data_IF_812207946306
#
_entry.id   IF_812207946306
#
_cell.length_a   1.000
_cell.length_b   1.000
_cell.length_c   1.000
_cell.angle_alpha   90.00
_cell.angle_beta   90.00
_cell.angle_gamma   90.00
#
_symmetry.space_group_name_H-M   'P 1'
#
loop_
_entity.id
_entity.type
_entity.pdbx_description
1 polymer ?
#
# COMPACT_ATOMS: atom_id res chain seq x y z
N UNK A 1 23.08 18.33 3.41
CA UNK A 1 23.11 17.38 2.36
C UNK A 1 21.83 17.18 1.74
N UNK A 2 21.31 16.78 0.31
CA UNK A 2 19.81 16.52 0.32
C UNK A 2 19.04 15.50 0.76
N UNK A 3 18.28 15.52 1.03
CA UNK A 3 17.63 14.01 2.05
C UNK A 3 16.59 13.38 0.90
N UNK A 4 17.76 12.54 0.08
CA UNK A 4 17.06 11.56 -0.70
C UNK A 4 17.04 10.15 0.06
N UNK A 5 15.92 9.74 -0.21
CA UNK A 5 15.77 7.96 0.16
C UNK A 5 15.27 7.48 -0.80
N UNK A 6 16.08 5.89 -0.82
CA UNK A 6 16.08 4.88 -1.92
C UNK A 6 14.83 4.23 -1.36
N UNK A 7 13.35 4.34 -2.06
CA UNK A 7 12.47 3.69 -1.74
C UNK A 7 11.87 2.62 -2.95
N UNK A 8 11.57 1.12 -2.79
CA UNK A 8 11.25 -0.35 -3.26
C UNK A 8 9.51 -0.63 -2.99
N UNK A 9 8.82 -0.70 -4.34
CA UNK A 9 7.76 -1.79 -4.44
C UNK A 9 7.99 -3.13 -5.11
N UNK A 10 7.30 -3.46 -4.19
CA UNK A 10 7.11 -5.09 -4.88
C UNK A 10 6.00 -5.66 -5.52
N UNK A 11 5.86 -5.73 -6.44
CA UNK A 11 5.25 -5.92 -7.72
C UNK A 11 5.25 -7.25 -7.64
N UNK A 12 4.23 -8.37 -7.52
CA UNK A 12 4.32 -10.09 -7.54
C UNK A 12 3.03 -10.21 -8.02
N UNK A 13 3.40 -11.39 -8.62
CA UNK A 13 1.90 -12.19 -9.02
C UNK A 13 1.96 -13.42 -8.23
N UNK A 14 0.56 -14.27 -7.80
CA UNK A 14 0.71 -14.82 -7.04
C UNK A 14 1.17 -16.33 -7.03
N UNK A 15 1.87 -16.59 -5.68
CA UNK A 15 2.79 -18.09 -6.23
C UNK A 15 1.84 -19.21 -6.15
N UNK A 16 0.85 -19.75 -5.51
CA UNK A 16 0.18 -20.52 -5.63
C UNK A 16 -1.67 -20.30 -4.82
N UNK A 17 -1.87 -20.46 -6.11
CA UNK A 17 -3.66 -20.01 -6.23
C UNK A 17 -4.63 -21.16 -6.18
N UNK A 18 -4.05 -22.60 -6.47
CA UNK A 18 -5.12 -23.56 -6.79
C UNK A 18 -4.67 -24.63 -5.25
N UNK A 19 -4.27 -24.56 -4.58
CA UNK A 19 -4.20 -25.34 -3.24
C UNK A 19 -5.64 -24.90 -2.84
N UNK A 20 -6.09 -25.96 -1.94
CA UNK A 20 -7.27 -26.38 -0.79
C UNK A 20 -6.62 -25.51 1.16
N UNK A 21 -4.98 -26.22 0.56
CA UNK A 21 -4.12 -25.73 2.00
C UNK A 21 -3.83 -24.33 2.27
N UNK A 22 -4.98 -23.50 2.90
CA UNK A 22 -4.70 -22.09 2.76
C UNK A 22 -3.47 -21.64 3.83
N UNK A 23 -2.84 -22.68 4.72
CA UNK A 23 -1.57 -22.07 5.26
C UNK A 23 -0.46 -22.44 4.24
N UNK A 24 -0.38 -23.22 3.28
CA UNK A 24 0.18 -23.67 1.90
C UNK A 24 0.52 -22.27 0.80
N UNK A 25 -0.68 -21.73 0.74
CA UNK A 25 -1.19 -20.36 -0.27
C UNK A 25 -0.32 -19.51 0.66
N UNK A 26 -0.10 -19.17 1.80
CA UNK A 26 0.39 -18.29 2.83
C UNK A 26 1.64 -18.38 2.84
N UNK A 27 2.13 -19.27 3.19
CA UNK A 27 3.67 -19.72 2.98
C UNK A 27 4.92 -19.35 1.72
N UNK A 28 4.17 -20.03 0.44
CA UNK A 28 3.91 -19.73 -0.45
C UNK A 28 4.36 -18.41 -1.10
N UNK A 29 3.40 -17.73 -0.82
CA UNK A 29 3.17 -16.41 -0.87
C UNK A 29 4.44 -15.34 0.15
N UNK A 30 4.32 -15.77 1.06
CA UNK A 30 6.01 -14.92 2.28
C UNK A 30 7.22 -15.96 1.70
N UNK A 31 7.53 -17.14 1.28
CA UNK A 31 8.78 -17.34 0.63
C UNK A 31 9.06 -16.47 -1.15
N UNK A 32 7.96 -16.03 -1.35
CA UNK A 32 8.29 -15.77 -2.80
C UNK A 32 8.59 -14.23 -2.32
N UNK A 33 8.24 -13.81 -1.30
CA UNK A 33 8.39 -12.05 -1.02
C UNK A 33 9.85 -11.82 0.02
N UNK A 34 10.28 -12.85 0.68
CA UNK A 34 11.59 -12.71 1.56
C UNK A 34 12.41 -12.74 0.22
N UNK A 35 13.46 -13.09 -0.81
CA UNK A 35 14.22 -13.12 -1.57
C UNK A 35 14.25 -11.79 -2.34
N UNK A 36 12.74 -11.16 -2.38
CA UNK A 36 12.19 -9.99 -3.22
C UNK A 36 12.82 -8.89 -2.25
N UNK A 37 12.29 -8.84 -0.42
CA UNK A 37 12.61 -7.93 0.31
C UNK A 37 14.37 -7.74 0.19
N UNK A 38 15.18 -8.70 0.44
CA UNK A 38 16.60 -9.08 0.43
C UNK A 38 16.90 -8.54 -0.80
N UNK A 39 16.56 -8.44 -1.84
CA UNK A 39 17.22 -7.96 -3.30
C UNK A 39 16.82 -6.29 -3.07
N UNK A 40 15.93 -5.93 -2.58
CA UNK A 40 15.62 -4.31 -2.38
C UNK A 40 16.54 -4.10 -1.39
N UNK A 41 16.87 -4.67 -0.34
CA UNK A 41 17.55 -4.34 0.92
C UNK A 41 19.29 -4.41 -0.19
N UNK A 42 19.29 -5.33 -0.78
CA UNK A 42 20.76 -5.45 -1.44
C UNK A 42 21.10 -3.90 -2.44
N UNK A 43 19.99 -3.63 -3.29
CA UNK A 43 19.81 -2.41 -4.12
C UNK A 43 19.98 -0.94 -3.23
N UNK A 44 20.04 -1.14 -2.13
CA UNK A 44 20.04 -0.05 -1.21
C UNK A 44 18.96 0.93 -0.45
N UNK A 45 17.96 0.28 -1.21
CA UNK A 45 16.30 0.67 -0.56
C UNK A 45 16.45 0.84 1.14
N UNK A 46 15.55 2.01 1.58
CA UNK A 46 15.72 1.97 3.01
C UNK A 46 13.95 2.35 2.89
N UNK A 47 13.35 1.90 2.36
CA UNK A 47 11.85 1.67 2.44
C UNK A 47 11.64 1.01 1.84
N UNK A 48 10.48 -0.17 1.91
CA UNK A 48 10.13 -0.81 1.27
C UNK A 48 8.53 -1.29 1.41
N UNK A 49 7.59 -1.19 0.08
CA UNK A 49 6.04 -1.60 0.52
C UNK A 49 5.77 -2.55 -0.47
N UNK A 50 4.71 -3.43 0.48
CA UNK A 50 4.38 -4.68 -0.79
C UNK A 50 3.36 -4.38 -1.10
N UNK A 51 2.33 -5.49 -2.27
CA UNK A 51 1.01 -5.07 -2.65
C UNK A 51 -0.19 -5.58 -1.61
N UNK A 52 -1.21 -5.13 -1.63
CA UNK A 52 -2.50 -5.27 -0.81
C UNK A 52 -2.26 -6.80 -0.43
N UNK A 53 -2.91 -7.11 1.06
CA UNK A 53 -2.74 -8.71 0.80
C UNK A 53 -1.90 -9.38 0.40
N UNK A 54 -0.43 -8.74 0.53
CA UNK A 54 0.32 -9.95 0.01
C UNK A 54 0.30 -11.22 0.02
N UNK A 55 0.37 -11.86 1.53
CA UNK A 55 0.55 -12.89 1.82
C UNK A 55 -0.48 -14.08 1.53
N UNK A 56 -1.49 -13.93 0.30
CA UNK A 56 -2.25 -14.81 -0.44
C UNK A 56 -2.67 -14.33 -1.53
N UNK A 57 -3.92 -15.02 -2.60
CA UNK A 57 -4.61 -14.42 -2.97
C UNK A 57 -5.75 -12.91 -3.10
N UNK A 58 -6.03 -12.75 -4.34
CA UNK A 58 -7.09 -11.85 -3.94
C UNK A 58 -8.39 -12.34 -4.05
N UNK A 59 -8.44 -12.93 -2.47
CA UNK A 59 -9.40 -14.09 -2.36
C UNK A 59 -11.13 -13.05 -2.15
N UNK A 60 -10.76 -11.65 -2.21
CA UNK A 60 -12.40 -11.07 -1.88
C UNK A 60 -13.21 -11.11 -3.04
N UNK A 61 -12.68 -12.01 -4.88
CA UNK A 61 -13.15 -12.50 -5.87
C UNK A 61 -14.17 -13.67 -5.41
N UNK A 62 -14.66 -14.27 -4.27
CA UNK A 62 -15.69 -15.10 -4.38
C UNK A 62 -15.72 -14.63 -2.73
N UNK A 63 -16.99 -14.90 -1.86
CA UNK A 63 -17.90 -14.65 -0.99
C UNK A 63 -17.93 -16.21 0.19
N UNK A 64 -16.31 -16.83 0.17
CA UNK A 64 -16.41 -18.24 0.95
C UNK A 64 -15.72 -17.68 2.24
N UNK A 65 -16.29 -18.04 3.30
CA UNK A 65 -15.72 -17.95 4.99
C UNK A 65 -14.51 -18.60 4.93
N UNK A 66 -14.09 -19.45 4.70
CA UNK A 66 -12.81 -20.45 4.58
C UNK A 66 -11.73 -19.54 4.65
N UNK A 67 -11.39 -18.44 4.25
CA UNK A 67 -10.34 -17.14 4.07
C UNK A 67 -10.37 -16.42 5.14
N UNK A 68 -11.36 -16.31 6.22
CA UNK A 68 -11.38 -15.65 7.65
C UNK A 68 -9.97 -16.46 8.55
N UNK A 69 -9.88 -17.95 8.13
CA UNK A 69 -8.77 -18.50 8.86
C UNK A 69 -7.43 -17.99 8.66
N UNK A 70 -7.24 -16.90 7.38
CA UNK A 70 -6.10 -16.86 7.13
C UNK A 70 -5.51 -15.36 7.63
N UNK A 71 -6.34 -14.72 8.35
CA UNK A 71 -6.16 -13.39 8.96
C UNK A 71 -5.86 -13.62 10.31
N UNK A 72 -4.64 -12.64 10.99
CA UNK A 72 -3.84 -12.50 11.85
C UNK A 72 -4.18 -11.29 12.81
N UNK A 73 -3.80 -11.79 13.83
CA UNK A 73 -3.57 -10.16 15.19
C UNK A 73 -2.44 -9.33 14.32
N UNK A 74 -2.65 -7.93 14.62
CA UNK A 74 -1.29 -6.88 14.27
C UNK A 74 -1.30 -6.04 15.49
N UNK A 75 -0.19 -6.16 15.98
CA UNK A 75 1.03 -6.62 15.74
C UNK A 75 1.49 -8.20 15.65
N UNK A 76 0.58 -8.86 16.58
CA UNK A 76 1.12 -10.08 16.81
C UNK A 76 0.75 -11.50 16.38
N UNK A 77 0.86 -11.38 15.40
CA UNK A 77 0.31 -12.23 14.05
C UNK A 77 1.67 -12.84 13.80
N UNK A 78 2.21 -14.19 13.03
CA UNK A 78 3.43 -14.96 13.01
C UNK A 78 3.83 -13.85 11.99
N UNK A 79 2.87 -13.19 10.61
CA UNK A 79 3.41 -12.65 9.34
C UNK A 79 3.92 -11.30 9.92
N UNK A 80 3.71 -10.58 11.15
CA UNK A 80 4.06 -9.17 11.38
C UNK A 80 5.39 -9.06 12.44
N UNK A 81 5.33 -10.49 13.01
CA UNK A 81 6.74 -10.89 13.61
C UNK A 81 8.06 -11.33 13.05
N UNK A 82 7.26 -11.69 11.51
CA UNK A 82 8.81 -12.11 10.24
C UNK A 82 9.22 -11.12 9.62
N UNK A 83 8.30 -10.08 9.13
CA UNK A 83 8.63 -8.69 8.61
C UNK A 83 9.22 -7.94 9.67
N UNK A 84 9.14 -7.84 11.05
CA UNK A 84 9.48 -6.84 11.79
C UNK A 84 11.22 -7.87 12.12
N UNK A 85 11.37 -8.78 11.62
CA UNK A 85 13.03 -9.60 11.75
C UNK A 85 13.11 -8.88 10.29
N UNK A 86 12.60 -8.98 9.43
CA UNK A 86 13.71 -8.64 8.31
C UNK A 86 13.72 -7.04 7.95
N UNK A 87 13.03 -6.32 8.32
CA UNK A 87 13.16 -5.02 8.75
C UNK A 87 14.52 -4.59 9.27
N UNK A 88 14.17 -5.27 10.96
CA UNK A 88 15.66 -4.83 11.51
C UNK A 88 17.11 -5.72 10.86
N UNK A 89 16.88 -7.13 10.07
CA UNK A 89 18.16 -7.22 9.66
C UNK A 89 18.61 -6.19 8.45
N UNK A 90 18.07 -5.80 7.20
CA UNK A 90 18.32 -5.33 6.54
C UNK A 90 17.80 -3.30 7.12
N UNK A 91 17.64 -3.35 7.76
CA UNK A 91 17.35 -1.96 8.36
C UNK A 91 16.75 -1.29 7.54
N UNK A 92 15.81 -1.71 6.96
CA UNK A 92 14.59 -0.78 6.02
C UNK A 92 12.64 -0.50 6.81
N UNK A 93 13.03 0.50 6.63
CA UNK A 93 11.51 0.47 6.80
C UNK A 93 10.17 -0.28 6.07
N UNK A 94 9.54 -1.30 6.98
CA UNK A 94 8.14 -2.18 6.07
C UNK A 94 7.22 -1.32 5.59
N UNK A 95 6.48 -1.44 4.71
CA UNK A 95 5.19 -1.34 4.85
C UNK A 95 4.05 -2.68 4.12
N UNK A 96 3.54 -3.14 5.17
CA UNK A 96 3.06 -4.27 5.11
C UNK A 96 1.77 -4.88 4.87
N UNK A 97 0.90 -4.70 3.40
CA UNK A 97 -0.33 -4.55 3.75
C UNK A 97 -1.04 -6.23 4.24
N UNK A 98 -2.05 -6.70 5.03
CA UNK A 98 -2.18 -7.99 5.54
C UNK A 98 -3.99 -7.82 5.78
N UNK A 99 -4.02 -9.57 5.96
CA UNK A 99 -5.64 -9.43 6.20
C UNK A 99 -5.70 -9.80 8.07
N UNK A 100 -6.04 -8.66 8.72
CA UNK A 100 -6.21 -8.25 9.93
C UNK A 100 -7.09 -9.01 10.77
N UNK A 101 -7.54 -9.83 11.59
CA UNK A 101 -8.44 -9.96 12.72
C UNK A 101 -7.62 -9.27 13.60
N UNK A 102 -9.07 -8.52 14.22
CA UNK A 102 -8.63 -7.19 15.18
C UNK A 102 -9.12 -7.70 16.90
N UNK A 103 -10.30 -8.57 16.58
CA UNK A 103 -10.77 -9.62 17.87
C UNK A 103 -12.18 -10.22 16.56
N UNK A 104 -11.96 -11.60 17.32
CA UNK A 104 -12.78 -12.83 16.86
C UNK A 104 -14.36 -12.08 15.69
N UNK A 105 -14.16 -12.48 14.95
CA UNK A 105 -15.29 -12.01 14.16
C UNK A 105 -14.74 -10.49 13.26
N UNK A 106 -14.28 -9.57 13.49
CA UNK A 106 -14.08 -8.07 13.43
C UNK A 106 -12.46 -8.83 12.76
N UNK A 107 -12.91 -8.41 11.31
CA UNK A 107 -11.82 -8.11 10.19
C UNK A 107 -11.62 -7.07 9.30
N UNK A 108 -9.98 -6.64 9.38
CA UNK A 108 -9.72 -5.49 8.52
C UNK A 108 -8.50 -5.80 6.61
N UNK A 109 -9.09 -5.06 6.55
CA UNK A 109 -8.09 -4.87 5.21
C UNK A 109 -6.91 -3.71 5.79
N UNK A 110 -5.58 -4.07 6.31
CA UNK A 110 -4.86 -3.25 7.12
C UNK A 110 -3.38 -3.40 5.99
N UNK A 111 -2.40 -2.11 6.67
CA UNK A 111 -1.19 -2.24 6.42
C UNK A 111 -0.61 -1.50 7.80
N UNK A 112 0.93 -2.83 7.92
CA UNK A 112 1.33 -2.14 9.42
C UNK A 112 2.36 -1.32 8.94
N UNK A 113 2.77 -0.37 9.56
CA UNK A 113 4.26 0.02 9.21
C UNK A 113 5.15 -0.31 10.34
N UNK A 114 6.86 -0.85 10.01
CA UNK A 114 7.43 -1.18 10.68
C UNK A 114 8.81 -0.48 10.42
N UNK A 115 9.45 -0.11 11.18
CA UNK A 115 10.76 0.85 11.21
C UNK A 115 11.79 0.32 11.00
N UNK A 116 12.66 0.66 10.87
CA UNK A 116 14.08 -0.01 10.24
C UNK A 116 15.17 -0.66 11.10
N UNK A 117 14.49 -0.88 12.23
CA UNK A 117 14.85 -1.30 13.95
C UNK A 117 14.31 -2.61 14.18
N UNK A 118 12.97 -2.80 12.80
CA UNK A 118 12.20 -3.44 13.29
C UNK A 118 10.64 -3.61 14.53
N UNK A 119 11.00 -1.81 15.08
CA UNK A 119 9.74 -1.15 15.76
C UNK A 119 8.83 -1.39 15.01
N UNK A 120 7.61 -2.10 15.33
CA UNK A 120 5.83 -1.86 14.91
C UNK A 120 5.57 -0.25 15.52
N UNK A 121 5.44 0.18 14.63
CA UNK A 121 5.17 2.15 14.44
C UNK A 121 3.37 2.08 15.02
N UNK A 122 2.59 1.39 14.16
CA UNK A 122 1.35 1.61 13.78
C UNK A 122 0.92 0.72 12.79
N UNK A 123 -0.37 0.88 12.69
CA UNK A 123 -1.28 0.35 10.90
C UNK A 123 -2.08 1.14 11.10
N UNK A 124 -2.63 1.26 9.51
CA UNK A 124 -3.54 2.11 8.50
C UNK A 124 -4.64 0.73 8.24
N UNK A 125 -6.08 1.46 8.14
CA UNK A 125 -6.81 0.16 7.94
C UNK A 125 -7.67 0.99 6.94
N UNK A 126 -7.81 0.37 6.30
CA UNK A 126 -8.38 0.27 4.63
C UNK A 126 -10.39 1.29 5.08
N UNK A 127 -10.14 2.56 4.71
CA UNK A 127 -11.52 3.10 5.19
C UNK A 127 -12.36 3.20 4.37
N UNK A 128 -12.44 3.06 3.07
CA UNK A 128 -12.80 2.65 1.90
C UNK A 128 -13.18 1.51 1.50
N UNK A 129 -14.23 0.53 1.34
CA UNK A 129 -14.68 -1.17 1.08
C UNK A 129 -15.11 -0.99 -0.03
N UNK A 130 -14.43 -1.73 -1.11
CA UNK A 130 -16.08 -1.72 -2.49
C UNK A 130 -16.61 -2.85 -1.89
N UNK A 131 -17.48 -2.92 -3.18
CA UNK A 131 -18.34 -3.61 -3.45
C UNK A 131 -18.54 -3.86 -4.18
N UNK A 132 -18.13 -4.67 -5.40
CA UNK A 132 -18.73 -4.92 -7.01
C UNK A 132 -18.57 -6.38 -6.91
N UNK A 133 -19.07 -6.88 -8.42
CA UNK A 133 -18.98 -8.09 -8.94
C UNK A 133 -17.34 -8.37 -8.97
N UNK A 134 -16.81 -9.12 -8.49
CA UNK A 134 -15.43 -9.82 -8.06
C UNK A 134 -14.76 -8.81 -7.15
N UNK A 135 -15.02 -8.23 -6.25
CA UNK A 135 -14.92 -7.31 -5.45
C UNK A 135 -15.76 -7.24 -4.03
N UNK A 136 -15.93 -8.70 -4.00
CA UNK A 136 -16.70 -8.61 -2.61
C UNK A 136 -16.50 -8.31 -1.38
N UNK A 137 -15.14 -6.86 -1.01
CA UNK A 137 -14.42 -6.80 0.17
C UNK A 137 -15.49 -6.88 1.21
N UNK A 138 -16.73 -5.71 1.11
CA UNK A 138 -17.93 -5.54 2.33
C UNK A 138 -18.31 -7.07 2.98
N UNK A 139 -17.86 -8.13 2.54
CA UNK A 139 -18.15 -9.49 2.82
C UNK A 139 -16.98 -9.72 3.78
N UNK A 140 -15.60 -9.30 4.06
CA UNK A 140 -14.41 -9.74 4.69
C UNK A 140 -14.34 -9.14 5.34
N UNK A 141 -14.13 -7.37 5.26
CA UNK A 141 -13.47 -6.22 5.61
C UNK A 141 -14.42 -5.66 6.40
N UNK A 142 -14.60 -4.70 7.58
CA UNK A 142 -15.05 -3.66 8.27
C UNK A 142 -14.36 -2.45 7.73
N UNK A 143 -14.73 -1.26 7.37
CA UNK A 143 -14.18 0.25 7.18
C UNK A 143 -13.26 0.31 8.43
N UNK A 144 -12.37 0.85 7.98
CA UNK A 144 -11.34 1.58 9.15
C UNK A 144 -11.70 2.30 9.97
N UNK A 145 -10.84 2.29 11.12
CA UNK A 145 -11.00 3.58 12.11
C UNK A 145 -10.44 4.02 13.07
N UNK A 146 -9.53 3.76 12.34
CA UNK A 146 -8.08 5.15 12.86
C UNK A 146 -7.75 6.15 12.35
N UNK A 147 -8.80 6.49 11.37
CA UNK A 147 -8.45 7.29 11.10
C UNK A 147 -7.36 7.40 9.08
N UNK A 148 -6.41 8.65 9.25
CA UNK A 148 -5.40 8.63 7.97
C UNK A 148 -3.91 8.91 8.97
N UNK A 149 -3.73 8.33 10.14
CA UNK A 149 -2.19 8.03 10.31
C UNK A 149 -1.14 8.78 9.77
N UNK A 150 -0.26 9.40 10.15
CA UNK A 150 1.54 9.64 9.65
C UNK A 150 2.37 8.76 10.25
N UNK A 151 3.41 7.99 10.15
CA UNK A 151 4.01 7.15 10.59
C UNK A 151 5.72 8.22 10.59
N UNK A 152 5.90 8.70 11.61
CA UNK A 152 7.19 9.02 11.85
C UNK A 152 8.09 7.64 11.73
N UNK A 153 9.04 7.68 10.58
CA UNK A 153 9.94 6.93 10.49
C UNK A 153 11.37 7.39 10.37
N UNK A 154 12.29 6.30 10.99
CA UNK A 154 14.14 6.97 10.82
C UNK A 154 14.04 7.36 9.52
N UNK A 155 13.79 7.17 8.23
CA UNK A 155 13.94 7.98 6.89
C UNK A 155 12.93 8.78 6.44
N UNK A 156 11.13 8.94 6.45
CA UNK A 156 10.44 9.45 5.81
C UNK A 156 9.46 9.68 7.28
N UNK A 157 8.28 10.66 6.51
CA UNK A 157 7.00 10.44 7.46
C UNK A 157 6.54 10.14 6.37
N UNK A 158 5.61 8.36 6.68
CA UNK A 158 5.26 7.83 6.38
C UNK A 158 3.70 7.62 6.19
N UNK A 159 2.94 8.00 5.08
CA UNK A 159 1.46 7.90 4.93
C UNK A 159 0.84 6.55 4.12
N UNK A 160 -0.18 6.20 4.20
CA UNK A 160 -0.75 4.82 3.61
C UNK A 160 -2.09 5.22 3.06
N UNK A 161 -2.72 4.68 2.40
CA UNK A 161 -3.90 4.86 1.67
C UNK A 161 -4.29 3.13 1.13
N UNK A 162 -4.74 2.06 1.00
CA UNK A 162 -6.07 1.15 0.29
C UNK A 162 -6.10 1.48 -0.91
N UNK A 163 -5.37 0.35 -1.98
CA UNK A 163 -6.64 0.20 -3.11
C UNK A 163 -7.42 1.88 -3.63
N UNK A 164 -8.77 0.73 -3.12
CA UNK A 164 -10.10 1.75 -3.81
C UNK A 164 -9.87 3.13 -2.80
N UNK A 165 -9.26 3.23 -2.01
CA UNK A 165 -9.52 4.62 -1.31
C UNK A 165 -8.53 5.32 -2.20
N UNK A 166 -7.99 5.36 -3.25
CA UNK A 166 -7.30 6.60 -3.94
C UNK A 166 -8.38 7.53 -4.55
N UNK A 167 -9.23 6.90 -4.60
CA UNK A 167 -10.40 7.45 -5.36
C UNK A 167 -11.73 8.43 -4.43
N UNK A 168 -10.85 8.68 -3.29
CA UNK A 168 -11.47 9.87 -2.40
C UNK A 168 -10.38 10.50 -2.16
N UNK A 169 -10.40 11.62 -2.70
CA UNK A 169 -8.95 12.69 -2.32
C UNK A 169 -9.31 13.47 -0.88
N UNK A 170 -10.43 13.29 -0.20
CA UNK A 170 -9.97 14.02 1.24
C UNK A 170 -9.41 12.88 2.07
N UNK A 171 -9.17 11.56 1.48
CA UNK A 171 -8.30 10.97 2.81
C UNK A 171 -6.69 11.18 2.04
N UNK A 172 -6.62 11.13 0.76
CA UNK A 172 -5.36 12.23 0.26
C UNK A 172 -5.14 13.45 1.05
N UNK A 173 -6.17 14.06 1.16
CA UNK A 173 -5.64 15.51 1.78
C UNK A 173 -5.41 15.30 3.09
N UNK A 174 -5.73 14.45 3.80
CA UNK A 174 -5.94 14.23 5.72
C UNK A 174 -4.28 13.70 5.34
N UNK A 175 -3.73 12.77 4.54
CA UNK A 175 -2.54 12.50 4.88
C UNK A 175 -1.78 13.62 4.84
N UNK A 176 -1.57 13.97 3.50
CA UNK A 176 -1.00 15.42 3.53
C UNK A 176 -0.92 16.77 4.66
N UNK A 177 -2.01 16.84 5.13
CA UNK A 177 -2.18 17.42 6.33
C UNK A 177 -1.86 17.12 7.59
N UNK A 178 -1.51 15.71 7.77
CA UNK A 178 -0.49 15.02 9.21
C UNK A 178 0.44 14.76 8.57
N UNK A 179 0.97 15.35 7.35
CA UNK A 179 2.18 15.68 7.33
C UNK A 179 2.95 14.74 6.63
N UNK A 180 2.47 14.05 6.03
CA UNK A 180 3.03 12.71 4.84
C UNK A 180 4.11 13.21 3.86
N UNK A 181 5.11 12.72 3.65
CA UNK A 181 6.37 13.30 2.67
C UNK A 181 6.49 12.09 1.70
N UNK A 182 6.04 10.64 1.55
CA UNK A 182 5.82 9.60 0.85
C UNK A 182 4.29 9.13 1.42
N UNK A 183 3.47 8.78 0.85
CA UNK A 183 2.16 8.05 0.52
C UNK A 183 2.03 6.55 -0.26
N UNK A 184 1.67 5.31 0.93
CA UNK A 184 1.74 4.14 -0.16
C UNK A 184 0.47 4.06 -0.38
N UNK A 185 0.01 3.36 -1.83
CA UNK A 185 -1.40 2.75 -2.24
C UNK A 185 -0.82 1.32 -2.98
N UNK A 186 -0.67 0.72 -1.28
CA UNK A 186 -0.50 -0.95 -2.07
C UNK A 186 -2.31 -1.05 -2.38
N UNK A 187 -2.40 -1.78 -3.55
CA UNK A 187 -3.70 -2.46 -4.45
C UNK A 187 -3.34 -3.99 -5.08
N UNK A 188 -4.86 -4.12 -5.43
CA UNK A 188 -5.00 -5.15 -5.98
C UNK A 188 -6.47 -4.82 -7.38
N UNK A 189 -5.86 -4.61 -8.15
CA UNK A 189 -7.22 -3.86 -9.11
C UNK A 189 -6.51 -4.13 -10.73
N UNK A 190 -7.47 -4.88 -11.33
CA UNK A 190 -7.70 -5.57 -13.02
C UNK A 190 -7.80 -4.53 -13.82
N UNK A 191 -7.03 -4.97 -14.99
CA UNK A 191 -7.64 -4.34 -16.19
C UNK A 191 -9.08 -4.14 -16.62
N UNK A 192 -9.34 -3.11 -17.27
CA UNK A 192 -10.69 -2.65 -17.57
C UNK A 192 -11.10 -1.11 -16.93
N UNK A 193 -11.82 -2.02 -15.90
CA UNK A 193 -13.20 -0.71 -15.22
C UNK A 193 -12.47 0.34 -14.91
N UNK A 194 -11.03 0.35 -14.13
CA UNK A 194 -10.91 1.30 -13.75
C UNK A 194 -9.12 1.67 -13.75
N UNK A 195 -8.65 1.23 -14.48
CA UNK A 195 -7.21 0.82 -15.57
C UNK A 195 -6.31 2.49 -15.89
N UNK A 196 -7.69 2.92 -16.18
CA UNK A 196 -7.39 4.57 -17.04
C UNK A 196 -7.26 5.25 -15.62
N UNK A 197 -7.70 5.13 -14.51
CA UNK A 197 -7.79 5.96 -13.20
C UNK A 197 -6.03 5.70 -12.58
N UNK A 198 -5.36 4.38 -12.73
CA UNK A 198 -4.55 4.39 -12.09
C UNK A 198 -3.54 5.51 -11.76
N UNK A 199 -3.05 6.02 -13.38
CA UNK A 199 -1.97 7.11 -13.30
C UNK A 199 -2.90 8.20 -13.75
N UNK A 200 -3.88 8.44 -13.26
CA UNK A 200 -4.58 9.60 -13.65
C UNK A 200 -4.65 10.59 -11.97
N UNK A 201 -5.17 9.49 -10.62
CA UNK A 201 -5.79 10.18 -9.53
C UNK A 201 -4.86 10.29 -8.81
N UNK A 202 -3.63 9.32 -8.46
CA UNK A 202 -2.27 9.42 -7.40
C UNK A 202 -1.30 10.44 -7.95
N UNK A 203 -1.19 10.21 -8.92
CA UNK A 203 -0.18 12.28 -9.61
C UNK A 203 -0.84 13.32 -9.27
N UNK A 204 -2.70 12.93 -9.63
CA UNK A 204 -3.44 14.35 -9.21
C UNK A 204 -2.93 14.16 -7.78
N UNK A 205 -3.03 13.49 -7.10
CA UNK A 205 -2.73 13.40 -5.28
C UNK A 205 -1.49 13.97 -4.86
N UNK A 206 -0.49 12.99 -5.42
CA UNK A 206 0.63 13.90 -5.28
C UNK A 206 1.33 15.52 -5.92
N UNK A 207 0.27 16.01 -6.72
CA UNK A 207 0.32 17.33 -7.06
C UNK A 207 -0.48 18.07 -5.67
N UNK A 208 -1.19 17.40 -5.53
CA UNK A 208 -2.10 18.76 -4.89
C UNK A 208 -2.05 18.57 -3.62
N UNK A 209 -1.01 18.10 -3.09
CA UNK A 209 -0.67 17.37 -1.69
C UNK A 209 1.13 18.10 -0.93
N UNK A 210 1.53 17.92 -2.13
CA UNK A 210 3.24 18.33 -2.48
C UNK A 210 3.85 17.32 -1.58
N UNK A 211 3.19 15.95 -2.15
CA UNK A 211 4.38 14.60 -1.20
C UNK A 211 4.49 13.72 -2.53
N UNK A 212 5.07 12.62 -2.36
CA UNK A 212 5.51 11.13 -3.18
C UNK A 212 4.84 10.36 -2.77
N UNK A 213 3.97 9.55 -4.21
CA UNK A 213 3.66 8.46 -4.08
C UNK A 213 4.36 7.32 -4.56
N UNK A 214 3.65 5.93 -3.86
CA UNK A 214 4.09 4.94 -4.36
C UNK A 214 2.94 4.01 -4.58
N UNK A 215 2.56 3.67 -5.75
CA UNK A 215 1.65 3.28 -6.24
C UNK A 215 1.86 1.53 -6.21
N UNK A 216 1.48 0.27 -5.96
CA UNK A 216 1.72 -0.90 -6.16
C UNK A 216 0.78 -1.62 -6.30
N UNK A 217 0.81 -2.77 -7.28
CA UNK A 217 -0.01 -3.19 -7.87
C UNK A 217 0.46 -4.35 -7.97
N UNK A 218 -0.58 -5.89 -8.15
CA UNK A 218 -0.25 -7.26 -8.64
C UNK A 218 0.08 -7.68 -10.48
N UNK A 219 0.53 -8.42 -10.47
CA UNK A 219 0.59 -8.89 -11.82
C UNK A 219 -0.03 -10.43 -12.03
N UNK A 220 -0.62 -10.62 -13.36
CA UNK A 220 -0.76 -11.97 -14.05
C UNK A 220 -2.76 -11.91 -13.60
N UNK A 221 -2.90 -13.24 -13.89
CA UNK A 221 -4.53 -13.70 -13.26
C UNK A 221 -4.49 -15.26 -11.99
N UNK A 222 -5.17 -14.76 -11.32
CA UNK A 222 -5.46 -15.55 -10.07
C UNK A 222 -6.48 -16.65 -10.33
N UNK A 223 -5.84 -17.62 -10.60
CA UNK A 223 -7.03 -19.11 -10.23
C UNK A 223 -7.46 -19.31 -9.21
N UNK A 224 -8.75 -19.93 -9.29
CA UNK A 224 -9.65 -20.82 -9.97
C UNK A 224 -10.37 -19.46 -10.37
N UNK A 225 -10.23 -18.31 -9.84
CA UNK A 225 -11.27 -17.31 -10.38
C UNK A 225 -10.68 -16.08 -11.85
N UNK A 226 -11.49 -15.71 -12.35
CA UNK A 226 -11.57 -15.13 -13.44
C UNK A 226 -11.98 -13.80 -13.34
N UNK A 227 -11.71 -12.65 -12.46
CA UNK A 227 -12.02 -10.98 -12.15
C UNK A 227 -11.34 -10.50 -13.00
N UNK A 228 -10.47 -10.93 -14.06
CA UNK A 228 -9.53 -10.18 -14.75
C UNK A 228 -8.22 -10.51 -14.51
N UNK A 229 -7.37 -9.76 -15.31
CA UNK A 229 -5.75 -9.43 -15.07
C UNK A 229 -5.68 -8.69 -14.37
N UNK A 230 -4.46 -8.94 -13.39
CA UNK A 230 -3.85 -7.52 -12.43
C UNK A 230 -2.57 -7.14 -13.41
N UNK A 231 -2.83 -5.83 -14.06
CA UNK A 231 -2.26 -5.52 -14.83
C UNK A 231 -1.20 -4.42 -14.43
N UNK A 232 -0.31 -4.92 -12.84
CA UNK A 232 1.05 -4.24 -12.22
C UNK A 232 1.21 -2.39 -12.14
N UNK A 233 2.27 -2.53 -13.50
CA UNK A 233 2.47 -0.83 -13.86
C UNK A 233 2.82 -0.07 -12.39
N UNK A 234 3.12 -0.95 -11.48
CA UNK A 234 3.80 -0.03 -10.18
C UNK A 234 4.45 1.09 -10.47
N UNK A 235 4.47 2.15 -9.47
CA UNK A 235 5.27 3.39 -9.84
C UNK A 235 5.67 4.44 -9.00
N UNK A 236 6.32 5.09 -8.87
CA UNK A 236 6.51 5.89 -7.85
C UNK A 236 6.50 7.61 -8.87
N UNK A 237 5.91 8.40 -8.02
CA UNK A 237 5.52 9.96 -8.79
C UNK A 237 6.04 10.59 -7.89
N UNK A 238 6.37 11.93 -7.99
CA UNK A 238 7.39 13.08 -7.55
C UNK A 238 5.79 14.11 -7.28
N UNK A 239 6.30 15.58 -6.54
CA UNK A 239 5.44 15.60 -6.12
C UNK A 239 4.69 17.20 -6.95
N UNK A 240 5.56 16.62 -8.16
CA UNK A 240 5.29 17.79 -9.74
C UNK A 240 4.22 16.92 -10.67
N UNK A 241 3.89 15.51 -9.64
CA UNK A 241 3.43 14.59 -10.63
C UNK A 241 3.80 13.68 -11.94
N UNK A 242 5.09 13.77 -11.79
CA UNK A 242 6.29 13.31 -12.83
C UNK A 242 6.56 11.43 -12.39
N UNK A 243 6.48 10.80 -13.32
CA UNK A 243 6.55 9.47 -12.94
C UNK A 243 8.46 9.43 -12.75
N UNK A 244 8.95 8.68 -11.64
CA UNK A 244 10.43 8.63 -11.30
C UNK A 244 10.58 7.17 -11.72
N UNK A 245 9.65 5.89 -11.49
CA UNK A 245 9.78 4.67 -12.19
C UNK A 245 8.87 4.44 -12.28
N UNK A 246 8.48 3.26 -13.46
CA UNK A 246 7.31 2.49 -13.67
C UNK A 246 7.50 0.86 -14.04
N UNK A 247 6.71 0.23 -13.22
CA UNK A 247 7.04 -1.33 -13.51
C UNK A 247 6.29 -1.86 -14.99
N UNK A 248 6.75 -3.09 -15.29
CA UNK A 248 6.06 -3.94 -16.38
C UNK A 248 4.44 -4.22 -15.83
N UNK A 249 3.71 -4.81 -16.92
CA UNK A 249 2.30 -5.06 -16.65
C UNK A 249 1.98 -6.58 -16.50
N UNK A 250 3.21 -7.23 -16.73
CA UNK A 250 3.47 -8.94 -16.28
C UNK A 250 4.34 -9.43 -15.71
N UNK A 251 5.53 -8.84 -15.41
CA UNK A 251 6.50 -9.34 -14.18
C UNK A 251 6.62 -9.15 -13.12
N UNK A 252 7.10 -9.97 -12.18
CA UNK A 252 7.58 -9.97 -10.98
C UNK A 252 8.50 -9.27 -10.84
N UNK A 253 8.69 -7.89 -10.17
CA UNK A 253 9.90 -7.02 -10.06
C UNK A 253 9.24 -6.59 -9.27
N UNK A 254 11.10 -5.46 -8.81
CA UNK A 254 11.11 -4.09 -7.84
C UNK A 254 10.98 -3.14 -8.42
N UNK A 255 10.16 -1.92 -8.43
CA UNK A 255 10.13 -0.78 -9.01
C UNK A 255 10.85 0.10 -7.53
N UNK A 256 11.95 0.90 -8.13
CA UNK A 256 13.08 1.12 -7.23
C UNK A 256 13.22 2.90 -7.44
N UNK A 257 13.13 3.93 -6.58
CA UNK A 257 13.04 5.17 -7.14
C UNK A 257 14.08 6.03 -6.10
N UNK A 258 15.08 6.98 -6.22
CA UNK A 258 15.47 7.92 -5.33
C UNK A 258 14.35 9.37 -4.98
N UNK A 259 13.75 8.98 -3.66
CA UNK A 259 13.18 10.18 -3.03
C UNK A 259 13.91 11.64 -2.66
N UNK A 260 13.81 12.42 -3.62
CA UNK A 260 14.50 13.33 -3.22
C UNK A 260 13.24 14.46 -1.83
N UNK A 261 13.21 14.43 -0.89
CA UNK A 261 12.52 14.89 0.19
C UNK A 261 12.51 16.53 0.22
N UNK A 262 13.59 16.93 -0.63
CA UNK A 262 13.89 18.41 -0.37
C UNK A 262 12.85 19.34 -1.44
N UNK A 263 12.76 18.42 -2.70
CA UNK A 263 11.67 18.77 -3.60
C UNK A 263 10.13 19.29 -2.98
N UNK A 264 9.72 18.70 -1.96
CA UNK A 264 8.67 18.66 -1.26
C UNK A 264 8.52 20.33 -0.62
N UNK A 265 9.79 20.73 -0.08
CA UNK A 265 9.71 22.28 0.36
C UNK A 265 9.79 23.12 -0.70
N UNK A 266 10.31 22.76 -1.71
CA UNK A 266 10.33 23.61 -2.86
C UNK A 266 8.98 23.61 -3.80
N UNK A 267 8.42 23.04 -3.33
CA UNK A 267 6.80 22.59 -4.59
C UNK A 267 6.03 23.12 -3.52
N UNK A 268 6.20 23.68 -2.53
CA UNK A 268 5.22 24.00 -1.24
C UNK A 268 5.46 25.30 -0.63
N UNK A 269 6.92 25.74 -1.21
CA UNK A 269 7.33 27.49 -0.78
C UNK A 269 6.86 28.11 -2.43
N UNK A 270 6.51 27.18 -3.02
CA UNK A 270 6.21 27.94 -5.46
C UNK A 270 4.65 27.54 -4.94
N UNK A 271 3.65 26.76 -4.06
CA UNK A 271 2.51 26.57 -4.92
C UNK A 271 2.42 26.31 -3.36
N UNK A 272 1.25 27.68 -2.18
CA UNK A 272 1.07 26.94 -0.92
C UNK A 272 -0.08 26.63 -0.77
N UNK A 273 -0.81 25.28 -1.39
CA UNK A 273 -2.28 24.91 -1.35
C UNK A 273 -2.44 24.65 -0.11
N UNK A 274 -1.79 24.66 0.71
CA UNK A 274 -2.21 24.17 1.89
C UNK A 274 -2.81 25.83 3.16
N UNK A 275 -1.83 27.07 2.35
CA UNK A 275 -2.26 27.96 3.38
C UNK A 275 -3.23 28.38 2.83
N UNK A 276 -3.96 28.19 1.83
CA UNK A 276 -4.55 28.72 0.66
C UNK A 276 -5.87 27.97 0.84
N UNK A 277 -5.65 26.79 1.60
CA UNK A 277 -7.00 26.34 1.63
C UNK A 277 -8.24 27.11 2.25
N UNK A 278 -9.58 26.80 1.69
CA UNK A 278 -10.66 27.33 2.79
C UNK A 278 -11.29 26.44 3.24
N UNK A 279 -11.05 26.20 4.86
CA UNK A 279 -11.59 25.01 5.39
C UNK A 279 -13.12 25.44 5.99
N UNK A 280 -13.53 26.90 6.15
CA UNK A 280 -14.49 27.82 6.51
C UNK A 280 -15.26 27.65 5.39
N UNK A 281 -15.75 27.03 4.02
CA UNK A 281 -15.78 26.91 2.47
C UNK A 281 -15.97 25.26 2.59
N UNK A 282 -15.74 24.51 3.17
CA UNK A 282 -16.10 23.52 2.83
C UNK A 282 -17.18 22.34 4.15
N UNK A 283 -17.80 23.15 4.79
CA UNK A 283 -18.61 22.61 5.89
C UNK A 283 -19.54 21.50 5.20
N UNK A 284 -19.95 21.86 3.95
CA UNK A 284 -21.06 20.43 2.89
C UNK A 284 -20.39 19.31 2.61
N UNK A 285 -19.20 19.15 3.30
CA UNK A 285 -18.22 18.00 2.84
C UNK A 285 -18.58 16.95 4.29
N UNK A 286 -19.14 17.73 5.31
CA UNK A 286 -19.60 16.53 6.41
C UNK A 286 -21.11 15.95 6.45
N UNK A 287 -22.01 16.27 5.27
CA UNK A 287 -23.17 16.17 4.92
C UNK A 287 -23.39 15.20 4.25
#
# INVERSE_FOLDING_TARGET
MPRITRAALIQASNALSDSTDLNAIKQAMIDKHIPLIAEAASKGAQICCLQEIFSGPYFCAEQDGRWYETAEPVPDGPTIKLMQGLAKEHSMIMVVPIYEEAMTGVYYNTAAVIDADGTYLGKYRKNHIPQTSGFWEKYFFKPGNLGYPVFQTRYAKVGVYICYDRHFPEGARLLGLNGAEVVFNPSATVAGLSQYLWKLEQPAHAVANGYFVGAINRVGTEAPWNIGKFYGTSYFVNPRGEFLATGSEDDDELIIADLDFDMIDEVRQTWQFYRDRRPDAYDELHD
#
